data_IF_902693798099
#
_entry.id   IF_902693798099
#
_cell.length_a   1.000
_cell.length_b   1.000
_cell.length_c   1.000
_cell.angle_alpha   90.00
_cell.angle_beta   90.00
_cell.angle_gamma   90.00
#
_symmetry.space_group_name_H-M   'P 1'
#
loop_
_entity.id
_entity.type
_entity.pdbx_description
1 polymer ?
#
# COMPACT_ATOMS: atom_id res chain seq x y z
N UNK A 1 -0.43 16.21 20.80
CA UNK A 1 -0.87 14.46 21.50
C UNK A 1 -1.05 14.63 22.95
N UNK A 2 -0.67 15.48 23.61
CA UNK A 2 -1.56 15.65 25.34
C UNK A 2 -3.14 16.28 25.20
N UNK A 3 -3.54 16.72 24.18
CA UNK A 3 -4.98 17.04 24.51
C UNK A 3 -5.32 16.46 23.11
N UNK A 4 -6.29 15.31 23.47
CA UNK A 4 -6.66 13.94 22.75
C UNK A 4 -7.70 15.07 22.03
N UNK A 5 -8.80 16.08 22.24
CA UNK A 5 -10.54 16.76 21.43
C UNK A 5 -8.98 18.01 20.42
N UNK A 6 -8.17 18.58 20.56
CA UNK A 6 -7.14 19.07 19.85
C UNK A 6 -6.84 18.32 18.97
N UNK A 7 -6.64 16.87 18.98
CA UNK A 7 -5.51 16.73 17.86
C UNK A 7 -6.36 16.44 16.96
N UNK A 8 -7.83 15.42 16.88
CA UNK A 8 -9.08 14.96 16.67
C UNK A 8 -9.20 15.77 15.60
N UNK A 9 -9.90 16.74 16.07
CA UNK A 9 -10.09 18.43 15.02
C UNK A 9 -8.99 18.98 14.52
N UNK A 10 -8.00 19.08 14.76
CA UNK A 10 -6.96 18.84 13.75
C UNK A 10 -6.88 18.01 12.58
N UNK A 11 -7.38 16.43 12.80
CA UNK A 11 -6.68 15.60 12.17
C UNK A 11 -7.97 15.81 11.11
N UNK A 12 -9.09 16.14 11.52
CA UNK A 12 -10.18 16.22 10.42
C UNK A 12 -9.89 17.71 9.58
N UNK A 13 -9.54 18.69 9.72
CA UNK A 13 -9.25 19.70 9.60
C UNK A 13 -8.26 19.65 8.10
N UNK A 14 -6.76 19.01 8.57
CA UNK A 14 -5.54 18.37 8.33
C UNK A 14 -6.33 17.58 6.40
N UNK A 15 -7.34 16.77 6.86
CA UNK A 15 -7.61 15.45 5.90
C UNK A 15 -8.25 16.55 4.80
N UNK A 16 -9.26 17.46 5.40
CA UNK A 16 -10.26 18.53 4.61
C UNK A 16 -9.29 19.38 3.83
N UNK A 17 -8.05 20.14 4.70
CA UNK A 17 -7.41 20.64 3.95
C UNK A 17 -6.36 20.18 2.38
N UNK A 18 -5.98 18.63 2.66
CA UNK A 18 -5.10 17.87 1.82
C UNK A 18 -6.35 17.34 0.62
N UNK A 19 -7.45 17.55 1.09
CA UNK A 19 -8.20 17.19 -0.16
C UNK A 19 -8.52 18.17 -0.94
N UNK A 20 -8.80 19.48 -0.40
CA UNK A 20 -9.16 21.12 -1.09
C UNK A 20 -8.08 21.92 -1.78
N UNK A 21 -6.66 21.29 -1.35
CA UNK A 21 -5.58 21.37 -2.11
C UNK A 21 -5.15 20.38 -3.13
N UNK A 22 -5.77 19.24 -3.39
CA UNK A 22 -5.91 18.32 -4.46
C UNK A 22 -6.08 19.33 -5.47
N UNK A 23 -7.31 20.53 -5.39
CA UNK A 23 -7.99 21.40 -6.64
C UNK A 23 -8.07 22.51 -6.63
N UNK A 24 -7.56 23.22 -5.51
CA UNK A 24 -7.15 24.88 -5.23
C UNK A 24 -5.76 25.07 -4.86
N UNK A 25 -5.31 25.66 -5.23
CA UNK A 25 -3.39 26.28 -4.99
C UNK A 25 -3.42 26.53 -3.51
N UNK A 26 -3.81 26.90 -2.66
CA UNK A 26 -3.78 27.37 -1.43
C UNK A 26 -5.42 26.93 -0.81
N UNK A 27 -5.31 26.66 0.64
CA UNK A 27 -6.19 26.70 1.55
C UNK A 27 -5.51 27.61 3.21
N UNK A 28 -7.08 27.52 4.05
CA UNK A 28 -6.74 28.32 5.73
C UNK A 28 -7.43 26.81 6.04
N UNK A 29 -6.55 26.68 7.02
CA UNK A 29 -6.50 25.67 8.20
C UNK A 29 -7.21 26.55 9.41
N UNK A 30 -8.13 27.23 9.50
CA UNK A 30 -9.21 27.76 10.41
C UNK A 30 -9.81 27.03 11.85
N UNK A 31 -8.78 26.90 12.74
CA UNK A 31 -9.72 25.98 13.87
C UNK A 31 -9.90 27.15 15.36
N UNK A 32 -10.85 27.73 15.47
CA UNK A 32 -11.53 28.85 16.44
C UNK A 32 -11.75 27.53 17.69
N UNK A 33 -11.06 28.26 18.91
CA UNK A 33 -11.08 27.91 20.37
C UNK A 33 -10.60 26.51 19.99
N UNK A 34 -9.39 26.22 19.38
CA UNK A 34 -8.43 24.94 18.92
C UNK A 34 -7.97 24.16 20.98
N UNK A 35 -7.49 25.33 21.53
CA UNK A 35 -7.48 25.09 23.01
C UNK A 35 -7.45 25.98 23.53
N UNK A 36 -6.91 25.99 24.98
CA UNK A 36 -6.48 27.06 26.08
C UNK A 36 -5.68 26.88 27.15
N UNK A 37 -4.81 27.91 27.05
CA UNK A 37 -3.82 27.80 28.23
C UNK A 37 -3.81 29.08 29.32
N UNK A 38 -2.99 29.55 29.85
CA UNK A 38 -3.15 30.74 31.45
C UNK A 38 -3.39 31.89 30.48
N UNK A 39 -3.15 32.65 29.54
CA UNK A 39 -3.49 33.42 28.57
C UNK A 39 -4.57 33.61 27.89
N UNK A 40 -5.75 32.37 28.10
CA UNK A 40 -6.73 32.67 27.19
C UNK A 40 -7.39 31.18 26.45
N UNK A 41 -8.59 30.95 25.84
CA UNK A 41 -8.75 30.48 24.42
C UNK A 41 -7.77 30.85 23.23
N UNK A 42 -7.28 29.72 22.95
CA UNK A 42 -6.52 29.95 21.48
C UNK A 42 -7.50 29.58 20.45
N UNK A 43 -6.69 30.31 18.95
CA UNK A 43 -7.04 29.81 17.77
C UNK A 43 -6.17 29.57 17.19
N UNK A 44 -6.38 28.32 16.08
CA UNK A 44 -5.51 28.08 14.76
C UNK A 44 -5.95 28.83 13.80
N UNK A 45 -5.31 29.66 13.04
CA UNK A 45 -5.74 30.17 11.91
C UNK A 45 -3.82 30.20 10.80
N UNK A 46 -4.06 29.07 9.66
CA UNK A 46 -2.86 29.14 9.08
C UNK A 46 -3.04 28.71 7.54
N UNK A 47 -2.40 29.32 6.94
CA UNK A 47 -2.88 29.19 5.60
C UNK A 47 -1.87 28.55 4.79
N UNK A 48 -2.48 27.31 4.00
CA UNK A 48 -1.32 26.12 4.04
C UNK A 48 -1.13 26.32 2.17
N UNK A 49 -0.67 26.45 1.58
CA UNK A 49 -0.47 26.18 -0.18
C UNK A 49 0.27 24.60 -0.78
N UNK A 50 -0.29 24.50 -1.49
CA UNK A 50 -0.27 22.98 -2.78
C UNK A 50 1.32 22.23 -2.30
N UNK A 51 2.26 23.85 -2.94
CA UNK A 51 3.88 23.96 -2.56
C UNK A 51 4.38 23.26 -1.67
N UNK A 52 3.56 23.99 -0.18
CA UNK A 52 4.08 23.56 0.77
C UNK A 52 3.45 22.48 1.34
N UNK A 53 2.15 21.49 0.83
CA UNK A 53 1.98 20.14 1.24
C UNK A 53 2.38 19.09 0.60
N UNK A 54 2.95 19.56 -0.74
CA UNK A 54 4.08 18.35 -1.78
C UNK A 54 5.13 18.44 -0.85
N UNK A 55 5.97 19.61 -0.23
CA UNK A 55 7.11 19.58 0.10
C UNK A 55 7.24 18.75 1.64
N UNK A 56 5.95 18.39 2.14
CA UNK A 56 5.83 17.86 3.32
C UNK A 56 5.54 16.38 3.24
N UNK A 57 5.18 15.88 2.18
CA UNK A 57 4.62 14.65 1.54
C UNK A 57 5.56 13.77 0.44
N UNK A 58 6.76 14.54 0.25
CA UNK A 58 7.33 14.65 -1.31
C UNK A 58 8.27 13.01 -0.92
N UNK A 59 8.80 12.94 0.41
CA UNK A 59 9.34 11.99 0.51
C UNK A 59 8.34 10.35 0.53
N UNK A 60 7.43 10.47 0.92
CA UNK A 60 6.30 9.54 0.87
C UNK A 60 5.80 9.24 -0.64
N UNK A 61 5.42 10.32 -1.15
CA UNK A 61 5.64 9.67 -2.71
C UNK A 61 6.32 8.97 -3.32
N UNK A 62 7.72 9.53 -3.01
CA UNK A 62 8.84 8.96 -4.03
C UNK A 62 8.79 7.35 -3.14
N UNK A 63 8.64 7.14 -1.98
CA UNK A 63 8.69 5.62 -1.33
C UNK A 63 7.60 4.69 -1.89
N UNK A 64 6.75 5.29 -2.34
CA UNK A 64 5.56 4.38 -3.36
C UNK A 64 5.93 4.18 -4.39
N UNK A 65 7.18 4.95 -5.39
CA UNK A 65 7.84 4.61 -6.48
C UNK A 65 8.71 3.41 -5.96
N UNK A 66 9.24 2.96 -5.24
CA UNK A 66 10.04 1.65 -4.89
C UNK A 66 9.42 0.53 -5.60
N UNK A 67 7.84 0.28 -4.80
CA UNK A 67 7.66 -1.23 -5.08
C UNK A 67 7.29 -0.96 -6.98
N UNK A 68 7.25 0.34 -7.22
CA UNK A 68 7.07 -0.53 -8.78
C UNK A 68 7.88 -0.54 -9.71
N UNK A 69 9.40 -0.51 -9.22
CA UNK A 69 10.54 -0.90 -9.85
C UNK A 69 10.43 -2.19 -9.30
N UNK A 70 10.10 -2.48 -7.92
CA UNK A 70 10.54 -3.51 -7.80
C UNK A 70 9.41 -5.22 -8.69
N UNK A 71 8.14 -4.49 -8.73
CA UNK A 71 7.08 -5.27 -9.33
C UNK A 71 7.88 -5.57 -10.61
N UNK A 72 8.08 -4.27 -11.62
CA UNK A 72 8.31 -4.59 -13.11
C UNK A 72 9.40 -5.32 -12.95
N UNK A 73 10.64 -5.58 -12.45
CA UNK A 73 11.48 -5.86 -12.09
C UNK A 73 11.31 -7.71 -11.89
N UNK A 74 10.35 -8.03 -10.90
CA UNK A 74 9.28 -9.04 -10.77
C UNK A 74 8.62 -10.08 -12.19
N UNK A 75 8.61 -8.84 -12.62
CA UNK A 75 7.94 -9.31 -14.09
C UNK A 75 8.41 -9.12 -15.31
N UNK A 76 9.95 -9.18 -14.76
CA UNK A 76 11.10 -8.95 -16.04
C UNK A 76 9.96 -7.94 -17.32
N UNK A 77 9.76 -7.31 -16.90
CA UNK A 77 9.00 -6.16 -17.56
C UNK A 77 9.49 -4.76 -17.44
N UNK A 78 9.73 -3.90 -18.30
CA UNK A 78 10.69 -2.27 -18.70
C UNK A 78 9.14 -1.97 -18.69
N UNK A 79 9.64 -0.08 -18.41
CA UNK A 79 8.35 0.46 -17.80
C UNK A 79 7.61 1.07 -19.35
N UNK A 80 8.06 0.68 -20.44
CA UNK A 80 7.21 0.46 -21.69
C UNK A 80 6.58 -0.59 -21.96
N UNK A 81 6.77 -1.58 -21.34
CA UNK A 81 5.67 -2.77 -21.66
C UNK A 81 4.40 -2.48 -20.92
N UNK A 82 4.60 -1.50 -20.25
CA UNK A 82 3.48 -1.03 -19.43
C UNK A 82 2.41 0.04 -20.59
N UNK A 83 0.96 -1.06 -20.96
CA UNK A 83 0.29 -0.13 -21.60
C UNK A 83 -0.84 0.73 -21.46
N UNK A 84 -1.50 0.42 -20.04
CA UNK A 84 -2.50 1.69 -19.06
C UNK A 84 -2.04 1.24 -17.99
N UNK A 85 -2.17 2.78 -17.39
CA UNK A 85 -1.58 3.16 -16.29
C UNK A 85 -3.57 3.29 -15.63
N UNK A 86 -3.85 2.52 -14.26
CA UNK A 86 -4.82 2.43 -13.57
C UNK A 86 -4.64 3.12 -12.30
N UNK A 87 -5.39 4.00 -11.96
CA UNK A 87 -4.81 4.84 -10.76
C UNK A 87 -5.83 4.63 -9.89
N UNK A 88 -6.05 3.95 -8.40
CA UNK A 88 -7.04 3.70 -7.65
C UNK A 88 -6.72 4.01 -6.45
N UNK A 89 -8.16 4.51 -5.39
CA UNK A 89 -8.03 5.10 -4.45
C UNK A 89 -7.94 6.53 -3.96
N UNK A 90 -8.43 6.98 -3.22
CA UNK A 90 -8.98 8.85 -3.15
C UNK A 90 -7.33 9.30 -3.05
N UNK A 91 -6.66 8.87 -2.51
CA UNK A 91 -5.27 9.57 -2.43
C UNK A 91 -4.41 9.81 -3.95
N UNK A 92 -4.80 9.08 -4.90
CA UNK A 92 -4.20 8.87 -6.61
C UNK A 92 -4.95 10.60 -6.77
N UNK A 93 -6.05 10.86 -6.31
CA UNK A 93 -6.39 12.29 -6.75
C UNK A 93 -5.58 13.63 -6.76
N UNK A 94 -4.15 13.32 -5.52
CA UNK A 94 -3.41 14.27 -5.27
C UNK A 94 -2.82 14.50 -6.53
N UNK A 95 -2.70 15.87 -7.10
CA UNK A 95 -1.78 16.32 -8.51
C UNK A 95 -0.33 15.91 -8.98
N UNK A 96 0.38 16.11 -7.34
CA UNK A 96 1.90 15.75 -7.27
C UNK A 96 1.97 14.12 -7.82
N UNK A 97 0.81 13.77 -7.55
CA UNK A 97 0.73 11.63 -6.77
C UNK A 97 0.79 11.42 -8.28
N UNK A 98 -0.33 12.11 -9.08
CA UNK A 98 -0.18 11.60 -10.73
C UNK A 98 0.18 11.95 -11.48
N UNK A 99 1.54 13.13 -11.31
CA UNK A 99 2.49 13.38 -12.28
C UNK A 99 3.51 12.78 -11.41
N UNK A 100 4.13 12.38 -10.59
CA UNK A 100 4.98 11.23 -10.50
C UNK A 100 4.87 9.79 -10.67
N UNK A 101 3.58 9.64 -11.10
CA UNK A 101 3.33 8.60 -11.82
C UNK A 101 3.31 8.16 -13.23
N UNK A 102 2.68 9.50 -13.66
CA UNK A 102 3.45 9.89 -15.15
C UNK A 102 4.14 9.92 -15.72
N UNK A 103 5.35 10.50 -14.65
CA UNK A 103 6.98 10.74 -15.10
C UNK A 103 7.76 9.82 -14.74
N UNK A 104 7.13 8.31 -13.54
CA UNK A 104 8.14 7.26 -13.94
C UNK A 104 7.24 6.57 -15.48
N UNK A 105 6.00 6.62 -15.51
CA UNK A 105 6.34 5.50 -16.60
C UNK A 105 6.29 6.27 -18.08
N UNK A 106 6.71 7.48 -18.18
CA UNK A 106 5.82 8.56 -19.25
C UNK A 106 5.07 8.42 -19.71
N UNK A 107 3.78 8.43 -19.37
CA UNK A 107 2.46 7.76 -19.50
C UNK A 107 1.51 8.28 -18.78
N UNK A 108 0.70 9.20 -19.44
CA UNK A 108 -0.60 9.43 -18.66
C UNK A 108 -1.62 8.28 -18.56
N UNK A 109 -2.46 8.67 -17.30
CA UNK A 109 -2.81 7.87 -16.60
C UNK A 109 -4.69 7.84 -16.64
N UNK A 110 -4.94 6.42 -16.94
CA UNK A 110 -6.46 6.79 -17.37
C UNK A 110 -7.05 7.09 -16.53
N UNK A 111 -8.67 8.36 -17.24
CA UNK A 111 -9.25 9.51 -16.51
C UNK A 111 -10.67 8.45 -16.33
N UNK A 112 -10.73 7.33 -17.10
CA UNK A 112 -12.11 6.61 -17.04
C UNK A 112 -12.36 5.76 -16.49
N UNK A 113 -11.96 5.06 -14.82
CA UNK A 113 -11.95 4.40 -14.22
C UNK A 113 -12.49 5.30 -12.77
N UNK A 114 -13.31 5.09 -12.37
CA UNK A 114 -13.38 5.47 -10.82
C UNK A 114 -12.39 5.06 -9.99
N UNK A 115 -11.90 6.38 -9.46
CA UNK A 115 -10.69 5.81 -8.33
C UNK A 115 -11.16 5.08 -7.01
N UNK A 116 -12.36 5.59 -6.72
CA UNK A 116 -13.13 4.86 -5.56
C UNK A 116 -14.38 4.25 -4.98
N UNK A 117 -14.32 3.83 -6.55
CA UNK A 117 -15.54 2.45 -6.88
C UNK A 117 -15.23 1.28 -7.57
N UNK A 118 -13.95 1.49 -8.62
CA UNK A 118 -13.32 0.50 -8.88
C UNK A 118 -13.09 -0.64 -8.67
N UNK A 119 -12.71 -0.70 -7.07
CA UNK A 119 -12.33 -1.91 -6.24
C UNK A 119 -13.67 -2.66 -5.90
N UNK A 120 -14.53 -1.99 -5.67
CA UNK A 120 -16.13 -2.49 -5.01
C UNK A 120 -16.38 -3.48 -6.16
N UNK A 121 -16.61 -2.51 -7.54
CA UNK A 121 -17.22 -3.45 -8.62
C UNK A 121 -16.47 -4.37 -8.87
N UNK A 122 -15.08 -4.41 -9.15
CA UNK A 122 -14.11 -5.33 -9.03
C UNK A 122 -14.72 -7.02 -8.42
N UNK A 123 -14.97 -7.16 -7.18
CA UNK A 123 -15.36 -7.43 -6.22
C UNK A 123 -16.79 -8.52 -6.40
N UNK A 124 -17.64 -7.47 -7.05
CA UNK A 124 -18.97 -7.55 -7.30
C UNK A 124 -19.02 -8.91 -9.02
N UNK A 125 -18.22 -8.22 -9.44
CA UNK A 125 -17.87 -9.47 -10.76
C UNK A 125 -18.03 -10.28 -10.60
N UNK A 126 -16.68 -10.55 -9.74
CA UNK A 126 -15.78 -11.70 -9.28
C UNK A 126 -17.21 -12.53 -8.65
N UNK A 127 -17.80 -11.91 -7.78
CA UNK A 127 -18.86 -12.57 -7.34
C UNK A 127 -20.10 -13.33 -8.26
N UNK A 128 -20.21 -12.46 -9.11
CA UNK A 128 -20.90 -12.83 -10.48
C UNK A 128 -20.26 -14.48 -11.24
N UNK A 129 -18.61 -13.99 -11.37
CA UNK A 129 -17.88 -15.44 -11.63
C UNK A 129 -18.19 -16.38 -11.01
N UNK A 130 -18.02 -16.47 -10.03
CA UNK A 130 -18.69 -17.25 -8.93
C UNK A 130 -20.02 -18.27 -8.88
N UNK A 131 -20.97 -17.01 -9.17
CA UNK A 131 -22.57 -17.67 -8.86
C UNK A 131 -22.63 -18.51 -10.69
N UNK A 132 -21.82 -18.26 -11.59
CA UNK A 132 -21.78 -18.43 -12.86
C UNK A 132 -22.51 -17.45 -13.77
N UNK A 133 -23.19 -16.58 -13.24
CA UNK A 133 -24.27 -15.05 -14.10
C UNK A 133 -22.74 -14.10 -14.71
N UNK A 134 -21.44 -14.27 -14.63
CA UNK A 134 -20.29 -13.78 -15.38
C UNK A 134 -19.58 -14.86 -16.36
N UNK A 135 -19.97 -15.15 -17.16
CA UNK A 135 -18.82 -16.06 -17.97
C UNK A 135 -17.61 -15.53 -18.77
N UNK A 136 -16.88 -16.51 -19.05
CA UNK A 136 -16.18 -15.98 -19.75
C UNK A 136 -14.82 -15.63 -19.38
N UNK A 137 -14.66 -15.21 -17.73
CA UNK A 137 -13.56 -14.58 -16.95
C UNK A 137 -12.57 -15.58 -16.27
N UNK A 138 -11.34 -15.66 -16.70
CA UNK A 138 -10.30 -16.83 -15.84
C UNK A 138 -9.41 -15.92 -15.07
N UNK A 139 -9.12 -15.89 -14.15
CA UNK A 139 -9.16 -14.92 -12.95
C UNK A 139 -7.44 -16.01 -12.23
N UNK A 140 -6.16 -15.36 -12.36
CA UNK A 140 -5.11 -16.14 -11.98
C UNK A 140 -4.38 -15.10 -10.94
N UNK A 141 -4.43 -15.32 -10.07
CA UNK A 141 -3.66 -14.55 -8.64
C UNK A 141 -2.42 -15.05 -8.42
N UNK A 142 -1.64 -14.39 -7.77
CA UNK A 142 -0.26 -15.02 -7.30
C UNK A 142 -0.42 -14.60 -5.82
N UNK A 143 0.64 -15.42 -4.74
CA UNK A 143 1.10 -15.05 -3.55
C UNK A 143 2.30 -13.69 -3.34
N UNK A 144 1.82 -13.39 -2.66
CA UNK A 144 2.80 -11.34 -2.85
C UNK A 144 3.76 -11.54 -1.99
N UNK A 145 3.48 -12.55 -1.24
CA UNK A 145 5.09 -13.20 -0.48
C UNK A 145 5.43 -14.19 -0.32
N UNK A 146 6.92 -14.58 -0.02
CA UNK A 146 6.90 -15.81 0.11
C UNK A 146 6.97 -16.75 1.68
N UNK A 147 6.11 -18.03 1.13
CA UNK A 147 5.86 -18.39 2.35
C UNK A 147 7.06 -20.18 2.76
N UNK A 148 7.14 -19.95 3.70
CA UNK A 148 8.40 -20.65 4.18
C UNK A 148 8.59 -20.97 5.88
N UNK A 149 9.30 -21.82 6.03
CA UNK A 149 9.36 -22.40 7.72
C UNK A 149 11.05 -21.92 8.04
N UNK A 150 11.00 -21.59 9.34
CA UNK A 150 12.46 -21.59 9.97
C UNK A 150 13.17 -22.68 9.82
N UNK A 151 14.71 -22.68 9.79
CA UNK A 151 15.80 -23.90 9.63
C UNK A 151 16.55 -23.85 10.48
N UNK A 152 17.21 -24.13 10.81
CA UNK A 152 18.41 -24.40 12.07
C UNK A 152 19.06 -23.42 11.78
N UNK A 153 19.36 -22.68 12.51
CA UNK A 153 20.09 -21.17 12.76
C UNK A 153 19.63 -20.04 12.44
N UNK A 154 17.99 -20.27 12.78
CA UNK A 154 17.41 -18.80 12.83
C UNK A 154 16.87 -18.26 11.24
N UNK A 155 16.76 -19.86 10.16
CA UNK A 155 17.12 -18.85 8.18
C UNK A 155 16.23 -19.69 8.45
N UNK A 156 15.44 -18.74 6.97
CA UNK A 156 14.18 -18.66 6.48
C UNK A 156 14.63 -19.29 5.67
N UNK A 157 13.67 -20.46 5.05
CA UNK A 157 13.41 -21.53 4.48
C UNK A 157 12.55 -21.37 3.37
N UNK A 158 12.32 -20.57 1.92
CA UNK A 158 11.38 -20.67 1.49
C UNK A 158 10.39 -22.10 0.73
N UNK A 159 9.45 -22.05 0.77
CA UNK A 159 8.96 -23.20 0.29
C UNK A 159 7.90 -22.75 -1.05
N UNK A 160 7.70 -21.62 -0.73
CA UNK A 160 6.45 -21.20 -2.12
C UNK A 160 6.76 -20.01 -2.07
N UNK A 161 7.72 -19.28 -3.22
CA UNK A 161 8.13 -18.24 -3.68
C UNK A 161 6.86 -17.10 -3.77
N UNK A 162 7.36 -15.72 -3.35
CA UNK A 162 6.30 -14.67 -3.87
C UNK A 162 5.63 -15.20 -5.68
N UNK A 163 5.06 -14.14 -5.83
CA UNK A 163 4.65 -14.50 -6.98
C UNK A 163 4.01 -15.67 -8.12
N UNK A 164 4.27 -16.91 -6.80
CA UNK A 164 4.14 -18.04 -7.46
C UNK A 164 2.45 -17.65 -7.15
N UNK A 165 1.96 -18.81 -8.62
CA UNK A 165 0.39 -18.68 -9.25
C UNK A 165 -0.06 -18.88 -7.92
N UNK A 166 -1.80 -18.80 -7.70
CA UNK A 166 -2.63 -19.65 -6.49
C UNK A 166 -3.96 -20.32 -7.55
N UNK A 167 -4.49 -21.38 -7.46
CA UNK A 167 -3.51 -22.24 -6.40
C UNK A 167 -2.74 -22.66 -6.42
N UNK A 168 -1.89 -23.17 -5.32
CA UNK A 168 -0.63 -23.73 -5.62
C UNK A 168 -0.25 -24.97 -4.58
N UNK A 169 0.20 -26.15 -4.57
CA UNK A 169 1.05 -26.77 -3.07
C UNK A 169 2.32 -27.26 -3.63
N UNK A 170 2.85 -27.01 -2.59
CA UNK A 170 4.43 -27.65 -2.29
C UNK A 170 4.70 -28.66 -1.15
N UNK A 171 5.66 -29.12 -1.56
CA UNK A 171 6.11 -30.64 -0.90
C UNK A 171 7.60 -30.61 -0.58
N UNK A 172 8.36 -30.65 0.74
CA UNK A 172 9.24 -30.69 0.72
C UNK A 172 9.87 -31.50 2.06
N UNK A 173 10.46 -32.79 2.25
CA UNK A 173 10.94 -33.03 2.91
C UNK A 173 12.25 -33.01 4.00
N UNK A 174 11.52 -32.76 5.27
CA UNK A 174 13.02 -32.54 6.25
C UNK A 174 13.40 -33.34 7.23
N UNK A 175 14.00 -33.27 7.81
CA UNK A 175 15.43 -34.43 8.78
C UNK A 175 15.29 -33.49 9.80
N UNK A 176 15.46 -34.30 11.36
CA UNK A 176 15.80 -33.86 12.34
C UNK A 176 17.17 -33.27 12.31
N UNK A 177 17.31 -32.22 12.97
CA UNK A 177 18.38 -31.16 13.60
C UNK A 177 19.86 -32.06 14.54
N UNK A 178 19.27 -33.01 15.24
CA UNK A 178 19.97 -33.51 16.18
C UNK A 178 19.76 -35.47 16.35
N UNK A 179 20.31 -35.96 16.90
CA UNK A 179 20.38 -37.31 17.53
C UNK A 179 19.54 -37.37 18.23
N UNK A 180 18.33 -38.55 18.45
CA UNK A 180 17.16 -38.74 18.93
C UNK A 180 15.90 -38.15 18.94
N UNK A 181 15.77 -37.00 18.50
CA UNK A 181 15.13 -35.60 18.54
C UNK A 181 13.90 -36.62 18.30
N UNK A 182 13.24 -36.37 19.56
CA UNK A 182 11.73 -37.07 19.78
C UNK A 182 10.70 -36.29 18.90
N UNK A 183 10.83 -35.02 18.64
CA UNK A 183 9.51 -33.89 18.07
C UNK A 183 10.15 -33.14 16.88
N UNK A 184 9.68 -32.34 16.50
CA UNK A 184 9.57 -31.59 15.31
C UNK A 184 8.39 -30.41 15.32
N UNK A 185 9.29 -29.17 15.66
CA UNK A 185 8.42 -27.92 15.42
C UNK A 185 8.65 -27.42 14.60
N UNK A 186 7.37 -27.14 13.68
CA UNK A 186 7.54 -26.50 12.17
C UNK A 186 6.84 -25.17 12.71
N UNK A 187 7.86 -23.86 12.47
CA UNK A 187 7.89 -22.93 12.68
C UNK A 187 7.81 -21.78 11.53
N UNK A 188 6.24 -21.58 10.69
CA UNK A 188 5.77 -21.12 9.51
C UNK A 188 6.13 -19.52 9.20
N UNK A 189 6.65 -18.91 8.44
CA UNK A 189 6.72 -17.07 8.08
C UNK A 189 5.73 -17.18 6.97
N UNK A 190 5.84 -15.69 6.75
CA UNK A 190 6.02 -15.60 5.03
C UNK A 190 7.18 -13.69 5.31
N UNK A 191 7.92 -13.85 4.15
CA UNK A 191 8.36 -12.54 3.98
C UNK A 191 9.64 -12.96 3.39
N UNK A 192 10.28 -12.00 2.76
CA UNK A 192 11.43 -11.96 1.59
C UNK A 192 12.76 -11.87 2.57
N UNK A 193 12.71 -12.03 3.95
CA UNK A 193 14.21 -11.51 4.69
C UNK A 193 14.55 -12.62 4.83
N UNK A 194 16.08 -13.39 4.89
CA UNK A 194 16.77 -14.08 5.21
C UNK A 194 16.96 -14.84 6.78
N UNK A 195 16.69 -14.33 7.35
CA UNK A 195 16.24 -14.19 9.03
C UNK A 195 14.82 -14.27 9.67
N UNK A 196 14.87 -15.86 9.80
CA UNK A 196 13.35 -15.73 10.11
C UNK A 196 12.85 -14.66 11.38
N UNK A 197 13.75 -14.42 12.46
CA UNK A 197 13.31 -13.03 13.11
C UNK A 197 12.60 -11.85 12.72
N UNK A 198 13.35 -11.50 10.89
CA UNK A 198 12.79 -10.21 10.38
C UNK A 198 11.38 -10.36 9.35
N UNK A 199 10.91 -11.47 9.39
CA UNK A 199 9.49 -11.92 8.70
C UNK A 199 8.20 -12.06 10.10
N UNK A 200 7.24 -12.32 9.34
CA UNK A 200 6.57 -12.64 10.06
C UNK A 200 5.33 -13.57 10.06
#
# INVERSE_FOLDING_TARGET
RKDPLAMQRLKEAAEKAKIELSSAQQTEVNLPYITADNTGPKHLAIKVTRAKLESLVEDLIKKSLEPLKQALADADMSVSDVKDIIMVGGQTRMPKVQQAVTDFFGKEPRRDVNPDEAVALGAAVQAGVLQGDVKDVLLLDVCPLSLGIETMGGVMTKLIEKNTTIPTKESQTFSTAEDNQSAVTIHVLQGERKRSSDNK
#
